data_IF_384219904319
#
_entry.id   IF_384219904319
#
_cell.length_a   1.000
_cell.length_b   1.000
_cell.length_c   1.000
_cell.angle_alpha   90.00
_cell.angle_beta   90.00
_cell.angle_gamma   90.00
#
_symmetry.space_group_name_H-M   'P 1'
#
loop_
_entity.id
_entity.type
_entity.pdbx_description
1 polymer ?
#
# COMPACT_ATOMS: atom_id res chain seq x y z
N UNK A 1 -15.46 16.67 22.59
CA UNK A 1 -16.27 17.23 21.91
C UNK A 1 -17.01 18.11 23.29
N UNK A 2 -17.27 19.34 23.82
CA UNK A 2 -17.93 20.48 24.58
C UNK A 2 -19.42 20.38 23.59
N UNK A 3 -20.73 20.41 24.75
CA UNK A 3 -21.62 20.81 23.68
C UNK A 3 -21.98 22.54 24.11
N UNK A 4 -22.36 23.02 22.74
CA UNK A 4 -22.25 24.59 22.92
C UNK A 4 -23.14 25.40 22.04
N UNK A 5 -23.92 26.31 21.85
CA UNK A 5 -24.79 27.02 21.47
C UNK A 5 -24.31 27.46 20.34
N UNK A 6 -23.98 27.04 18.72
CA UNK A 6 -23.84 28.01 17.48
C UNK A 6 -24.74 27.84 16.59
N UNK A 7 -25.16 29.11 16.02
CA UNK A 7 -26.35 29.23 14.85
C UNK A 7 -27.74 29.24 15.70
N UNK A 8 -27.83 29.42 16.55
CA UNK A 8 -29.36 29.28 17.62
C UNK A 8 -29.56 27.98 17.86
N UNK A 9 -28.29 26.62 17.89
CA UNK A 9 -28.83 25.46 18.18
C UNK A 9 -27.38 25.07 19.28
N UNK A 10 -28.39 24.09 20.06
CA UNK A 10 -27.41 23.52 21.70
C UNK A 10 -26.95 21.95 20.69
N UNK A 11 -26.26 22.06 19.91
CA UNK A 11 -25.71 20.69 19.47
C UNK A 11 -24.07 20.34 19.99
N UNK A 12 -23.24 19.71 20.01
CA UNK A 12 -21.97 18.88 19.65
C UNK A 12 -21.53 19.74 18.47
N UNK A 13 -20.29 20.95 18.02
CA UNK A 13 -20.21 20.67 17.33
C UNK A 13 -18.56 20.22 17.20
N UNK A 14 -18.10 20.20 15.78
CA UNK A 14 -16.88 19.60 15.37
C UNK A 14 -16.23 20.99 14.57
N UNK A 15 -15.20 21.72 14.54
CA UNK A 15 -14.94 22.65 13.93
C UNK A 15 -13.43 21.89 13.51
N UNK A 16 -13.57 21.90 12.23
CA UNK A 16 -12.73 21.39 11.08
C UNK A 16 -11.48 22.77 11.00
N UNK A 17 -10.19 22.77 11.01
CA UNK A 17 -9.37 24.15 10.42
C UNK A 17 -8.16 23.46 10.14
N UNK A 18 -7.40 23.90 9.20
CA UNK A 18 -6.33 24.04 8.28
C UNK A 18 -5.53 24.53 9.57
N UNK A 19 -4.39 22.92 9.80
CA UNK A 19 -3.23 23.87 10.81
C UNK A 19 -1.85 24.31 9.69
N UNK A 20 -2.14 25.28 9.44
CA UNK A 20 -1.48 26.02 8.36
C UNK A 20 -0.61 26.72 9.25
N UNK A 21 0.82 25.36 9.88
CA UNK A 21 2.30 26.57 10.18
C UNK A 21 2.48 27.64 9.01
N UNK A 22 2.52 28.72 9.41
CA UNK A 22 2.91 30.02 9.16
C UNK A 22 3.08 30.18 7.19
N UNK A 23 2.13 30.67 7.06
CA UNK A 23 1.86 31.19 5.73
C UNK A 23 0.40 32.40 5.95
N UNK A 24 0.39 33.61 5.98
CA UNK A 24 -0.52 34.31 6.06
C UNK A 24 -1.56 34.09 4.60
N UNK A 25 -1.35 33.85 3.65
CA UNK A 25 -1.74 33.68 1.96
C UNK A 25 -2.85 32.42 2.32
N UNK A 26 -3.71 32.48 2.36
CA UNK A 26 -4.97 32.02 2.45
C UNK A 26 -5.63 31.52 1.07
N UNK A 27 -4.70 31.46 0.29
CA UNK A 27 -4.68 30.52 -1.96
C UNK A 27 -6.27 30.02 -1.36
N UNK A 28 -7.32 30.61 -1.59
CA UNK A 28 -8.51 29.89 -1.95
C UNK A 28 -8.52 28.63 -3.15
N UNK A 29 -7.62 28.77 -3.67
CA UNK A 29 -7.74 27.67 -4.88
C UNK A 29 -6.42 26.14 -4.48
N UNK A 30 -6.46 26.50 -3.20
CA UNK A 30 -5.43 25.02 -2.28
C UNK A 30 -6.56 24.28 -1.08
N UNK A 31 -7.53 24.81 -0.99
CA UNK A 31 -8.43 23.90 -0.18
C UNK A 31 -8.51 22.80 0.05
N UNK A 32 -7.96 21.78 0.54
CA UNK A 32 -8.19 20.18 0.01
C UNK A 32 -9.74 19.92 -0.22
N UNK A 33 -10.47 19.46 -1.20
CA UNK A 33 -11.35 18.71 -1.35
C UNK A 33 -11.71 17.72 -0.29
N UNK A 34 -12.55 18.10 0.86
CA UNK A 34 -13.35 17.13 1.47
C UNK A 34 -14.26 16.39 1.28
N UNK A 35 -14.30 15.02 0.73
CA UNK A 35 -15.57 14.12 0.10
C UNK A 35 -16.43 13.81 0.92
N UNK A 36 -15.97 13.67 2.12
CA UNK A 36 -16.98 13.06 3.82
C UNK A 36 -16.08 13.14 5.21
N UNK A 37 -16.89 13.23 5.96
CA UNK A 37 -16.76 13.20 7.19
C UNK A 37 -17.80 11.95 7.80
N UNK A 38 -16.79 11.08 8.47
CA UNK A 38 -17.52 10.36 9.57
C UNK A 38 -16.93 9.50 10.65
N UNK A 39 -17.96 10.62 11.35
CA UNK A 39 -17.68 10.85 12.84
C UNK A 39 -17.81 9.40 13.80
N UNK A 40 -18.69 8.49 13.10
CA UNK A 40 -18.94 7.38 13.61
C UNK A 40 -18.00 6.11 12.72
N UNK A 41 -17.21 5.89 12.14
CA UNK A 41 -16.53 5.55 11.36
C UNK A 41 -15.53 4.62 12.30
N UNK A 42 -15.27 3.10 11.71
CA UNK A 42 -13.93 2.50 12.37
C UNK A 42 -13.58 1.98 11.67
N UNK A 43 -12.16 1.70 11.07
CA UNK A 43 -11.89 0.48 10.54
C UNK A 43 -12.01 -0.47 10.57
N UNK A 44 -12.13 -1.32 9.89
CA UNK A 44 -11.92 -2.91 9.94
C UNK A 44 -11.73 -3.62 8.48
N UNK A 45 -10.70 -5.19 9.16
CA UNK A 45 -10.29 -6.10 8.51
C UNK A 45 -11.37 -7.00 7.83
N UNK A 46 -10.42 -7.01 6.25
CA UNK A 46 -11.33 -8.05 5.50
C UNK A 46 -10.99 -9.69 5.72
N UNK A 47 -10.57 -9.88 6.91
CA UNK A 47 -10.56 -11.13 7.54
C UNK A 47 -11.44 -11.85 8.54
N UNK A 48 -11.25 -13.27 8.59
CA UNK A 48 -11.84 -14.20 8.81
C UNK A 48 -11.02 -14.39 10.06
N UNK A 49 -11.66 -14.85 11.24
CA UNK A 49 -10.65 -15.16 11.99
C UNK A 49 -11.21 -16.40 13.09
N UNK A 50 -10.62 -17.22 13.11
CA UNK A 50 -10.84 -19.35 13.28
C UNK A 50 -9.62 -19.24 14.35
N UNK A 51 -10.48 -19.74 15.58
CA UNK A 51 -10.05 -20.77 16.20
C UNK A 51 -10.57 -21.97 16.81
N UNK A 52 -8.77 -22.86 16.48
CA UNK A 52 -9.38 -24.18 16.40
C UNK A 52 -8.19 -24.71 17.77
N UNK A 53 -8.62 -26.07 17.99
CA UNK A 53 -8.50 -26.56 19.12
C UNK A 53 -7.57 -28.00 18.51
N UNK A 54 -6.42 -28.51 18.40
CA UNK A 54 -5.70 -29.52 18.24
C UNK A 54 -5.12 -30.85 18.84
N UNK A 55 -4.82 -31.99 19.26
CA UNK A 55 -4.46 -32.88 20.02
C UNK A 55 -3.84 -33.53 18.68
N UNK A 56 -2.05 -33.76 19.42
CA UNK A 56 -1.06 -34.32 18.83
C UNK A 56 -0.66 -35.32 19.82
N UNK A 57 -0.50 -36.56 19.09
CA UNK A 57 0.05 -37.80 20.06
C UNK A 57 1.72 -37.24 20.24
N UNK A 58 2.05 -37.63 21.66
CA UNK A 58 3.21 -37.16 22.10
C UNK A 58 4.97 -38.01 21.30
N UNK A 59 4.12 -39.20 20.86
CA UNK A 59 5.04 -40.14 20.43
C UNK A 59 5.31 -39.78 18.80
N UNK A 60 4.34 -39.11 17.97
CA UNK A 60 3.98 -39.13 16.87
C UNK A 60 5.42 -38.92 16.32
N UNK A 61 5.84 -39.29 15.40
CA UNK A 61 7.16 -39.02 14.26
C UNK A 61 6.87 -37.51 13.73
N UNK A 62 6.05 -37.30 13.21
CA UNK A 62 5.35 -36.14 12.52
C UNK A 62 4.87 -35.24 13.33
N UNK A 63 5.16 -34.27 14.04
CA UNK A 63 4.21 -33.28 14.48
C UNK A 63 3.72 -32.23 13.94
N UNK A 64 2.52 -32.40 13.01
CA UNK A 64 2.03 -32.06 12.08
C UNK A 64 0.29 -31.79 12.60
N UNK A 65 0.13 -30.27 12.24
CA UNK A 65 -1.42 -30.12 12.58
C UNK A 65 -1.91 -29.29 10.79
N UNK A 66 -3.15 -29.38 10.00
CA UNK A 66 -3.56 -28.78 8.96
C UNK A 66 -4.39 -28.15 9.49
N UNK A 67 -4.68 -26.77 9.50
CA UNK A 67 -5.65 -25.74 9.64
C UNK A 67 -6.75 -26.17 8.63
N UNK A 68 -8.08 -25.62 8.73
CA UNK A 68 -9.02 -25.55 8.05
C UNK A 68 -9.07 -24.59 7.24
N UNK A 69 -8.28 -23.26 6.85
CA UNK A 69 -7.93 -22.69 5.61
C UNK A 69 -6.30 -22.28 5.43
N UNK A 70 -5.71 -21.77 4.53
CA UNK A 70 -4.76 -21.59 4.28
C UNK A 70 -4.73 -20.08 4.00
N UNK A 71 -3.68 -19.67 3.32
CA UNK A 71 -3.84 -17.94 2.83
C UNK A 71 -3.63 -17.12 4.51
N UNK A 72 -2.96 -17.70 5.57
CA UNK A 72 -3.19 -16.94 6.87
C UNK A 72 -2.37 -16.17 6.71
N UNK A 73 -3.30 -15.01 7.25
CA UNK A 73 -2.38 -13.32 7.52
C UNK A 73 -2.12 -13.10 8.77
N UNK A 74 -2.43 -13.55 9.96
CA UNK A 74 -1.89 -13.75 11.33
C UNK A 74 -2.19 -14.86 11.87
N UNK A 75 -1.26 -15.44 13.15
CA UNK A 75 -1.19 -16.96 13.75
C UNK A 75 -0.20 -16.34 14.62
N UNK A 76 -1.55 -17.08 15.96
CA UNK A 76 -1.20 -17.14 16.90
C UNK A 76 -1.53 -18.54 17.83
N UNK A 77 -0.38 -19.26 18.30
CA UNK A 77 -0.33 -20.83 18.72
C UNK A 77 0.06 -20.67 20.16
N UNK A 78 -0.73 -21.54 21.18
CA UNK A 78 -0.95 -21.55 22.36
C UNK A 78 -0.62 -22.96 22.66
N UNK A 79 0.24 -23.47 23.56
CA UNK A 79 0.50 -24.88 23.78
C UNK A 79 0.39 -25.33 25.12
N UNK A 80 -0.84 -26.03 25.58
CA UNK A 80 -0.70 -26.43 26.87
C UNK A 80 0.67 -27.08 27.50
N UNK A 81 1.16 -26.47 28.15
CA UNK A 81 2.25 -26.67 29.01
C UNK A 81 2.17 -27.85 30.37
N UNK A 82 3.17 -28.51 31.08
CA UNK A 82 2.62 -29.29 31.75
C UNK A 82 2.30 -28.86 33.45
N UNK A 83 1.47 -29.70 34.05
CA UNK A 83 0.88 -28.79 34.93
C UNK A 83 1.52 -28.61 36.04
N UNK A 84 1.77 -27.10 36.31
CA UNK A 84 2.00 -26.51 37.82
C UNK A 84 1.60 -26.15 38.56
N UNK A 85 0.87 -27.30 39.82
CA UNK A 85 -0.49 -27.21 40.50
C UNK A 85 -0.03 -25.80 41.10
N UNK A 86 0.86 -24.70 41.08
CA UNK A 86 0.74 -23.30 41.26
C UNK A 86 0.51 -22.25 40.63
N UNK A 87 -0.23 -22.61 39.30
CA UNK A 87 -0.54 -21.94 38.57
C UNK A 87 -1.84 -22.32 37.88
N UNK A 88 -2.71 -21.34 37.21
CA UNK A 88 -4.22 -21.55 36.82
C UNK A 88 -4.50 -22.12 35.27
N UNK A 89 -5.54 -22.61 35.18
CA UNK A 89 -5.32 -23.51 33.95
C UNK A 89 -5.09 -22.53 32.43
N UNK A 90 -5.33 -21.21 32.64
CA UNK A 90 -5.20 -20.27 31.51
C UNK A 90 -3.60 -20.16 31.58
N UNK A 91 -2.86 -19.68 32.54
CA UNK A 91 -1.79 -19.18 32.97
C UNK A 91 -0.78 -20.75 32.32
N UNK A 92 -1.13 -21.99 31.36
CA UNK A 92 -0.43 -23.06 31.31
C UNK A 92 -0.75 -22.79 30.04
N UNK A 93 -1.14 -21.91 29.22
CA UNK A 93 -0.66 -22.03 28.00
C UNK A 93 -0.02 -20.62 27.54
N UNK A 94 0.95 -21.51 26.84
CA UNK A 94 2.18 -20.50 26.55
C UNK A 94 1.99 -20.55 25.22
N UNK A 95 2.82 -18.80 24.95
CA UNK A 95 2.80 -18.38 23.41
C UNK A 95 3.77 -19.21 22.87
N UNK A 96 3.72 -20.05 21.72
CA UNK A 96 5.11 -20.43 20.80
C UNK A 96 5.11 -19.21 19.65
N UNK A 97 6.35 -19.14 19.41
CA UNK A 97 7.09 -18.45 18.11
C UNK A 97 6.98 -18.80 17.10
N UNK A 98 6.80 -18.46 15.66
CA UNK A 98 7.09 -18.89 14.22
C UNK A 98 8.89 -18.84 14.42
N UNK A 99 9.22 -19.63 13.71
CA UNK A 99 10.83 -20.25 13.43
C UNK A 99 10.99 -20.16 11.80
N UNK A 100 11.86 -19.90 11.35
CA UNK A 100 12.00 -20.24 9.96
C UNK A 100 12.27 -21.84 9.94
N UNK A 101 12.96 -22.25 10.45
CA UNK A 101 13.39 -23.55 10.76
C UNK A 101 13.69 -24.49 12.15
N UNK A 102 13.23 -25.31 12.20
CA UNK A 102 13.32 -26.73 13.90
C UNK A 102 14.69 -26.66 13.93
N UNK A 103 15.11 -26.44 14.92
CA UNK A 103 16.55 -26.72 15.45
C UNK A 103 16.30 -27.94 16.73
N UNK A 104 17.57 -28.19 17.09
CA UNK A 104 17.42 -29.85 18.11
C UNK A 104 16.88 -29.24 19.34
N UNK A 105 16.56 -27.97 19.81
CA UNK A 105 16.63 -26.85 20.86
C UNK A 105 15.09 -25.67 20.55
N UNK A 106 14.40 -26.05 19.82
CA UNK A 106 13.23 -25.56 19.18
C UNK A 106 11.86 -25.95 19.99
N UNK A 107 11.89 -27.13 20.86
CA UNK A 107 11.25 -27.28 21.64
C UNK A 107 10.97 -26.19 23.36
N UNK A 108 12.44 -26.09 23.17
CA UNK A 108 13.09 -25.42 24.61
C UNK A 108 12.37 -24.21 24.43
N UNK A 109 12.80 -23.36 23.55
CA UNK A 109 12.52 -22.43 22.76
C UNK A 109 11.03 -21.92 22.92
N UNK A 110 10.28 -23.07 22.47
CA UNK A 110 8.68 -22.59 21.82
C UNK A 110 9.01 -22.31 20.80
N UNK A 111 9.29 -22.57 19.87
CA UNK A 111 9.28 -22.57 18.18
C UNK A 111 8.56 -23.29 17.56
N UNK A 112 7.74 -23.16 16.07
CA UNK A 112 7.04 -24.12 15.12
C UNK A 112 7.43 -23.33 14.22
N UNK A 113 7.11 -24.09 12.83
CA UNK A 113 7.27 -23.57 11.55
C UNK A 113 6.06 -23.60 11.23
N UNK A 114 5.49 -22.95 10.17
CA UNK A 114 4.68 -22.60 9.62
C UNK A 114 4.53 -22.44 8.20
N UNK A 115 3.41 -23.22 7.48
CA UNK A 115 2.98 -23.21 5.95
C UNK A 115 1.68 -22.47 6.07
N UNK A 116 1.83 -21.01 5.44
CA UNK A 116 0.76 -20.16 5.57
C UNK A 116 -0.07 -20.26 4.48
N UNK A 117 0.23 -20.82 3.49
CA UNK A 117 -0.40 -20.46 2.04
C UNK A 117 -1.18 -22.24 2.66
N UNK A 118 -0.39 -23.57 2.91
CA UNK A 118 -1.38 -24.17 2.74
C UNK A 118 -2.13 -24.71 3.90
N UNK A 119 -1.75 -23.53 4.83
CA UNK A 119 -2.36 -23.80 6.75
C UNK A 119 -1.68 -24.82 7.33
N UNK A 120 -0.02 -25.14 6.98
CA UNK A 120 0.44 -26.39 7.83
C UNK A 120 0.74 -25.98 8.84
N UNK A 121 0.90 -26.63 10.23
CA UNK A 121 1.94 -25.92 10.85
C UNK A 121 3.19 -27.29 11.17
N UNK A 122 4.11 -26.85 12.01
CA UNK A 122 5.26 -27.80 12.20
C UNK A 122 5.77 -28.03 13.68
N UNK A 123 5.42 -28.73 14.21
CA UNK A 123 6.45 -28.89 15.94
C UNK A 123 7.43 -29.24 15.97
N UNK A 124 8.29 -29.32 17.05
CA UNK A 124 9.38 -29.89 16.87
C UNK A 124 9.50 -31.44 17.52
N UNK A 125 10.35 -32.62 17.29
CA UNK A 125 10.08 -33.89 17.68
C UNK A 125 10.25 -33.45 19.31
N UNK A 126 10.76 -32.90 20.11
CA UNK A 126 10.89 -32.85 21.23
C UNK A 126 10.74 -31.31 21.86
N UNK A 127 9.09 -31.77 22.59
CA UNK A 127 8.58 -30.66 23.42
C UNK A 127 8.64 -30.75 24.95
N UNK A 128 9.65 -30.85 26.00
CA UNK A 128 10.04 -31.01 27.20
C UNK A 128 9.18 -30.33 28.43
N UNK A 129 9.11 -29.55 27.94
CA UNK A 129 8.06 -28.30 28.47
C UNK A 129 6.18 -28.58 29.23
N UNK A 130 5.85 -29.86 27.44
CA UNK A 130 4.65 -29.78 26.92
C UNK A 130 4.36 -31.11 28.38
N UNK A 131 2.87 -31.43 28.38
CA UNK A 131 2.63 -32.73 29.12
C UNK A 131 3.39 -34.01 28.67
N UNK A 132 4.00 -35.13 29.69
CA UNK A 132 4.40 -35.98 29.27
C UNK A 132 3.86 -37.44 29.37
N UNK A 133 2.58 -37.01 29.99
CA UNK A 133 1.40 -38.47 30.32
C UNK A 133 1.45 -39.31 28.60
N UNK A 134 2.79 -40.76 28.70
CA UNK A 134 2.36 -41.05 27.43
C UNK A 134 1.19 -41.38 26.76
N UNK A 135 0.23 -40.96 27.94
CA UNK A 135 -1.84 -41.46 27.04
C UNK A 135 -1.98 -40.35 26.32
N UNK A 136 -2.01 -39.09 26.75
CA UNK A 136 -2.93 -37.67 27.13
C UNK A 136 -1.68 -37.10 25.86
N UNK A 137 -2.98 -36.59 24.57
CA UNK A 137 -2.43 -35.25 23.66
C UNK A 137 -2.29 -34.43 23.87
N UNK A 138 -0.79 -33.71 23.64
CA UNK A 138 -0.57 -32.27 23.42
C UNK A 138 -1.86 -31.45 22.82
N UNK A 139 -2.47 -30.78 23.85
CA UNK A 139 -3.13 -29.68 23.26
C UNK A 139 -2.57 -28.48 22.72
N UNK A 140 -3.17 -28.22 21.48
CA UNK A 140 -2.91 -26.90 20.63
C UNK A 140 -3.63 -25.94 20.58
N UNK A 141 -3.58 -24.76 20.97
CA UNK A 141 -4.89 -23.57 20.54
C UNK A 141 -3.80 -22.77 19.40
N UNK A 142 -4.57 -22.81 18.37
CA UNK A 142 -4.69 -21.89 17.45
C UNK A 142 -5.63 -21.16 16.95
N UNK A 143 -5.20 -19.50 16.61
CA UNK A 143 -5.99 -18.42 16.64
C UNK A 143 -4.92 -18.20 15.13
N UNK A 144 -6.02 -17.95 14.31
CA UNK A 144 -5.20 -17.33 13.43
C UNK A 144 -6.64 -16.66 11.74
N UNK A 145 -5.93 -15.73 11.24
CA UNK A 145 -6.87 -14.59 10.28
C UNK A 145 -6.35 -15.17 8.88
N UNK A 146 -7.63 -15.35 8.40
CA UNK A 146 -8.20 -16.27 7.28
C UNK A 146 -8.29 -14.41 6.10
N UNK A 147 -7.44 -14.43 4.39
CA UNK A 147 -7.84 -13.63 3.72
C UNK A 147 -8.29 -13.88 2.20
N UNK A 148 -9.25 -14.15 1.86
CA UNK A 148 -9.57 -14.92 0.69
C UNK A 148 -8.71 -13.58 -0.61
N UNK A 149 -7.88 -13.50 -0.23
CA UNK A 149 -7.27 -12.61 -1.56
C UNK A 149 -7.98 -11.11 -2.01
N UNK A 150 -7.99 -11.17 -3.65
CA UNK A 150 -8.42 -9.97 -4.00
C UNK A 150 -10.22 -10.07 -4.19
N UNK A 151 -10.95 -11.29 -3.60
CA UNK A 151 -11.95 -11.63 -3.63
C UNK A 151 -12.63 -10.54 -2.34
N UNK A 152 -11.79 -10.84 -1.32
CA UNK A 152 -11.94 -9.81 -0.17
C UNK A 152 -12.27 -7.98 -0.63
N UNK A 153 -12.07 -7.83 -1.61
CA UNK A 153 -11.90 -6.31 -1.79
C UNK A 153 -13.99 -6.23 -2.13
N UNK A 154 -14.67 -5.27 -1.26
CA UNK A 154 -15.72 -5.30 -1.61
C UNK A 154 -16.60 -3.53 -2.28
N UNK A 155 -16.72 -3.36 -3.15
CA UNK A 155 -17.46 -1.99 -3.76
C UNK A 155 -18.07 -1.38 -2.39
N UNK A 156 -18.34 0.14 -2.94
CA UNK A 156 -19.23 1.34 -1.92
C UNK A 156 -20.39 0.59 -1.61
N UNK A 157 -20.65 0.66 -0.08
CA UNK A 157 -22.42 0.10 0.11
C UNK A 157 -22.28 -1.31 0.13
N UNK A 158 -21.47 -2.02 0.00
CA UNK A 158 -22.14 -3.25 0.05
C UNK A 158 -21.82 -4.25 1.68
N UNK A 159 -20.90 -3.67 2.24
CA UNK A 159 -21.00 -3.79 3.51
C UNK A 159 -22.13 -2.96 4.15
N UNK A 160 -23.25 -3.93 4.55
CA UNK A 160 -24.55 -3.01 4.78
C UNK A 160 -25.18 -3.97 6.04
N UNK A 161 -24.90 -4.88 6.71
CA UNK A 161 -25.32 -5.87 7.47
C UNK A 161 -24.09 -5.88 8.53
N UNK A 162 -24.86 -6.16 9.81
CA UNK A 162 -24.26 -6.89 11.11
C UNK A 162 -24.49 -7.73 11.12
N UNK A 163 -23.54 -8.96 11.46
CA UNK A 163 -23.43 -10.16 12.00
C UNK A 163 -24.17 -10.31 13.20
N UNK A 164 -23.58 -9.39 14.48
CA UNK A 164 -24.68 -9.36 15.65
C UNK A 164 -25.52 -8.10 15.55
N UNK A 165 -26.20 -7.71 16.08
CA UNK A 165 -27.00 -6.38 17.34
C UNK A 165 -26.52 -5.79 17.97
N UNK A 166 -26.18 -5.09 17.88
CA UNK A 166 -25.52 -4.15 18.68
C UNK A 166 -26.51 -2.60 18.97
N UNK A 167 -26.77 -2.65 20.30
CA UNK A 167 -27.37 -1.61 20.59
C UNK A 167 -26.89 -0.51 20.39
N UNK A 168 -27.79 0.62 20.22
CA UNK A 168 -28.19 1.81 19.56
C UNK A 168 -27.53 2.09 18.22
N UNK A 169 -27.04 0.74 17.31
CA UNK A 169 -26.51 0.88 16.05
C UNK A 169 -27.76 0.55 15.31
N UNK A 170 -28.27 1.16 14.03
CA UNK A 170 -29.89 1.13 13.08
C UNK A 170 -28.77 0.51 12.00
N UNK A 171 -27.66 1.31 11.42
CA UNK A 171 -27.67 0.56 10.18
C UNK A 171 -25.65 0.33 9.91
N UNK A 172 -25.11 -0.07 9.08
CA UNK A 172 -24.04 0.08 8.77
C UNK A 172 -23.44 0.24 7.20
N UNK A 173 -23.01 1.60 7.04
CA UNK A 173 -22.52 0.86 5.35
C UNK A 173 -20.69 1.00 5.29
N UNK A 174 -20.20 0.47 3.96
CA UNK A 174 -18.89 1.32 4.28
C UNK A 174 -18.93 2.28 2.95
N UNK A 175 -18.68 3.50 3.50
CA UNK A 175 -18.54 4.85 3.00
C UNK A 175 -17.43 4.91 1.79
N UNK A 176 -16.88 4.10 1.28
CA UNK A 176 -15.26 3.50 0.09
C UNK A 176 -15.26 2.16 0.30
N UNK A 177 -15.16 1.84 -0.89
CA UNK A 177 -14.11 0.29 -1.17
C UNK A 177 -13.23 -0.08 -0.12
N UNK A 178 -13.53 -1.45 0.26
CA UNK A 178 -12.01 -2.15 0.40
C UNK A 178 -11.13 -1.88 -0.59
N UNK A 179 -9.80 -2.12 -0.19
CA UNK A 179 -8.87 -2.02 -0.86
C UNK A 179 -7.67 -2.69 0.41
N UNK A 180 -6.55 -3.24 -1.08
CA UNK A 180 -5.38 -3.75 -0.20
C UNK A 180 -5.59 -5.09 0.11
N UNK A 181 -6.63 -6.05 -0.52
CA UNK A 181 -6.66 -6.95 -0.32
C UNK A 181 -5.38 -7.92 -1.61
N UNK A 182 -5.08 -8.85 -1.03
CA UNK A 182 -3.87 -9.17 -2.52
C UNK A 182 -4.18 -10.85 -2.57
N UNK A 183 -3.97 -11.26 -3.79
CA UNK A 183 -3.77 -12.93 -3.62
C UNK A 183 -2.18 -13.01 -3.28
N UNK A 184 -2.13 -14.32 -2.61
CA UNK A 184 -0.57 -15.06 -2.37
C UNK A 184 0.17 -14.62 -3.55
N UNK A 185 1.71 -14.49 -3.23
CA UNK A 185 2.92 -14.75 -4.25
C UNK A 185 2.91 -15.69 -4.41
N UNK A 186 3.26 -15.11 -5.96
CA UNK A 186 3.47 -16.18 -7.11
C UNK A 186 4.90 -16.39 -6.53
N UNK A 187 5.51 -17.95 -7.55
CA UNK A 187 6.84 -18.71 -7.38
C UNK A 187 7.85 -17.62 -8.06
N UNK A 188 7.65 -17.15 -9.33
CA UNK A 188 8.36 -15.51 -9.93
C UNK A 188 8.24 -14.94 -9.09
N UNK A 189 7.61 -13.96 -8.32
CA UNK A 189 7.65 -13.15 -7.76
C UNK A 189 8.47 -13.27 -6.33
N UNK A 190 8.15 -14.49 -5.96
CA UNK A 190 9.02 -14.95 -5.05
C UNK A 190 10.46 -15.36 -5.08
N UNK A 191 10.83 -15.62 -6.63
CA UNK A 191 12.34 -15.77 -6.97
C UNK A 191 12.82 -14.31 -6.74
N UNK A 192 12.43 -13.10 -7.21
CA UNK A 192 12.77 -11.78 -7.94
C UNK A 192 13.04 -11.73 -6.37
N UNK A 193 12.09 -11.30 -5.93
CA UNK A 193 12.07 -10.99 -4.26
C UNK A 193 13.75 -11.60 -3.46
N UNK A 194 13.84 -12.96 -3.54
CA UNK A 194 14.51 -13.65 -2.83
C UNK A 194 15.91 -13.35 -3.90
N UNK A 195 16.10 -12.96 -4.74
CA UNK A 195 17.45 -12.65 -5.70
C UNK A 195 17.22 -10.49 -4.88
N UNK A 196 16.83 -10.15 -4.99
CA UNK A 196 16.81 -8.97 -3.88
C UNK A 196 17.12 -8.95 -2.53
N UNK A 197 16.74 -9.81 -1.25
CA UNK A 197 16.65 -10.23 -0.13
C UNK A 197 18.39 -10.34 0.04
N UNK A 198 19.27 -11.73 -1.16
CA UNK A 198 20.55 -12.23 -1.02
C UNK A 198 21.39 -11.15 -1.01
N UNK A 199 21.08 -10.00 -2.19
CA UNK A 199 21.71 -9.02 -2.52
C UNK A 199 21.99 -7.71 -0.99
N UNK A 200 21.07 -7.55 -0.42
CA UNK A 200 20.65 -6.91 0.53
C UNK A 200 21.34 -7.06 2.10
N UNK A 201 20.91 -8.66 2.22
CA UNK A 201 20.94 -9.60 3.47
C UNK A 201 19.85 -8.72 4.67
N UNK A 202 18.77 -8.20 4.40
CA UNK A 202 17.67 -7.59 5.63
C UNK A 202 18.23 -6.31 5.80
N UNK A 203 19.43 -5.30 5.21
CA UNK A 203 19.93 -4.11 5.67
C UNK A 203 19.45 -3.22 4.37
N UNK A 204 19.38 -2.37 5.36
CA UNK A 204 19.49 -0.53 4.19
C UNK A 204 20.50 -0.18 4.56
N UNK A 205 21.38 -0.17 3.37
CA UNK A 205 22.52 0.75 2.92
C UNK A 205 22.51 1.45 1.92
N UNK A 206 22.32 0.64 0.65
CA UNK A 206 21.95 1.36 -0.89
C UNK A 206 20.81 2.06 -1.03
N UNK A 207 20.62 3.03 -2.06
CA UNK A 207 19.29 3.41 -2.18
C UNK A 207 18.44 2.15 -2.40
N UNK A 208 19.16 1.36 -3.45
CA UNK A 208 18.57 0.01 -3.90
C UNK A 208 17.65 -0.65 -2.96
N UNK A 209 18.44 -1.07 -1.80
CA UNK A 209 18.33 -1.54 -0.43
C UNK A 209 16.68 -0.97 -0.03
N UNK A 210 16.81 0.18 0.33
CA UNK A 210 15.26 0.94 0.89
C UNK A 210 14.61 0.80 -0.21
N UNK A 211 14.49 0.69 -1.27
CA UNK A 211 13.54 0.75 -2.21
C UNK A 211 12.96 -1.15 -2.15
N UNK A 212 14.07 -1.81 -2.82
CA UNK A 212 13.37 -3.13 -3.06
C UNK A 212 12.42 -3.53 -1.08
N UNK A 213 13.49 -3.23 0.08
CA UNK A 213 13.04 -3.11 1.42
C UNK A 213 11.32 -2.87 1.87
N UNK A 214 10.90 -1.82 0.57
CA UNK A 214 10.25 -1.21 1.05
C UNK A 214 8.86 -2.13 0.48
N UNK A 215 9.48 -2.64 -1.22
CA UNK A 215 8.30 -3.37 -1.61
C UNK A 215 8.38 -4.68 -0.77
N UNK A 216 9.38 -5.70 -0.02
CA UNK A 216 8.98 -6.45 0.68
C UNK A 216 8.43 -5.92 2.27
N UNK A 217 7.99 -5.10 2.81
CA UNK A 217 7.05 -4.13 3.49
C UNK A 217 6.15 -4.35 2.97
N UNK A 218 5.25 -3.57 1.39
CA UNK A 218 3.97 -3.64 1.35
C UNK A 218 4.22 -4.18 0.17
N UNK A 219 3.25 -4.91 -0.04
CA UNK A 219 3.06 -5.27 -1.69
C UNK A 219 2.22 -4.20 -2.72
N UNK A 220 1.40 -3.59 -2.46
CA UNK A 220 0.70 -2.62 -2.85
C UNK A 220 1.70 -0.96 -3.33
N UNK A 221 2.84 -1.52 -3.65
CA UNK A 221 3.96 -0.35 -3.98
C UNK A 221 3.62 -0.77 -5.40
N UNK A 222 3.56 0.26 -6.30
CA UNK A 222 3.29 0.15 -7.55
C UNK A 222 4.60 0.88 -8.22
N UNK A 223 5.00 2.12 -7.55
CA UNK A 223 6.76 2.29 -7.89
C UNK A 223 7.13 2.83 -6.78
N UNK A 224 8.46 3.13 -6.08
CA UNK A 224 9.49 3.53 -5.45
C UNK A 224 10.41 3.60 -5.64
N UNK A 225 11.07 5.03 -5.54
CA UNK A 225 12.71 5.67 -5.39
C UNK A 225 13.14 6.39 -4.33
N UNK A 226 14.22 5.98 -4.01
CA UNK A 226 14.61 6.39 -2.86
C UNK A 226 15.93 7.51 -3.35
N UNK A 227 15.73 9.06 -3.11
CA UNK A 227 16.79 10.07 -2.92
C UNK A 227 17.37 10.24 -1.69
N UNK A 228 19.07 9.96 -1.67
CA UNK A 228 20.01 10.26 -0.42
C UNK A 228 20.24 11.38 -0.67
N UNK A 229 20.51 11.87 0.46
CA UNK A 229 20.32 13.67 0.82
C UNK A 229 19.79 14.31 0.28
N UNK A 230 18.69 14.46 -0.03
CA UNK A 230 17.57 14.92 0.17
C UNK A 230 16.32 15.00 1.12
N UNK A 231 15.67 16.22 1.56
CA UNK A 231 14.41 16.12 2.72
C UNK A 231 13.33 15.86 2.11
N UNK A 232 12.16 15.81 2.88
CA UNK A 232 10.62 15.66 2.23
C UNK A 232 10.59 16.53 1.04
N UNK A 233 10.95 18.10 1.31
CA UNK A 233 10.67 19.10 -0.17
C UNK A 233 11.67 18.66 -1.38
N UNK A 234 12.69 17.96 -0.86
CA UNK A 234 13.52 17.78 -2.23
C UNK A 234 14.76 19.05 -2.25
N UNK A 235 14.69 19.22 -1.11
CA UNK A 235 15.51 19.88 -0.97
C UNK A 235 17.27 19.57 -0.11
N UNK A 236 18.63 19.78 -0.60
CA UNK A 236 19.58 18.82 0.02
C UNK A 236 19.61 18.93 1.35
N UNK A 237 19.78 17.36 2.00
CA UNK A 237 20.21 17.92 3.30
C UNK A 237 21.29 16.91 3.49
N UNK A 238 22.47 16.60 3.90
CA UNK A 238 23.63 15.86 4.45
C UNK A 238 22.74 14.61 4.87
N UNK A 239 22.69 13.19 5.12
CA UNK A 239 22.39 12.29 5.31
C UNK A 239 21.11 12.20 5.70
N UNK A 240 20.00 12.51 5.05
CA UNK A 240 19.23 12.88 4.92
C UNK A 240 18.49 11.31 3.79
N UNK A 241 17.18 10.28 4.04
CA UNK A 241 17.04 9.90 2.84
C UNK A 241 15.70 9.79 2.90
N UNK A 242 15.10 10.05 1.70
CA UNK A 242 13.48 10.46 1.32
C UNK A 242 13.22 9.15 0.25
N UNK A 243 12.46 8.47 1.09
CA UNK A 243 11.26 7.34 -0.11
C UNK A 243 10.26 7.60 -0.50
N UNK A 244 10.40 7.98 -1.76
CA UNK A 244 9.20 8.67 -2.84
C UNK A 244 8.19 7.21 -2.96
N UNK A 245 7.06 7.07 -2.25
CA UNK A 245 6.44 5.59 -2.92
C UNK A 245 4.77 6.07 -3.57
N UNK A 246 4.40 5.40 -4.76
CA UNK A 246 3.21 5.32 -5.33
C UNK A 246 2.44 4.17 -5.01
N UNK A 247 1.31 3.92 -4.31
CA UNK A 247 0.46 2.84 -4.19
C UNK A 247 0.11 2.46 -5.66
N UNK A 248 -0.61 1.38 -5.55
CA UNK A 248 -1.51 1.19 -7.05
C UNK A 248 -3.15 2.04 -6.46
N UNK A 249 -3.21 2.40 -5.54
CA UNK A 249 -4.01 3.12 -5.20
C UNK A 249 -4.55 4.43 -5.30
N UNK A 250 -3.26 4.62 -5.72
CA UNK A 250 -2.73 6.47 -5.69
C UNK A 250 -4.24 7.43 -5.88
N UNK A 251 -5.10 6.90 -6.17
CA UNK A 251 -6.27 7.98 -6.63
C UNK A 251 -7.53 7.57 -5.15
N UNK A 252 -7.60 6.73 -4.52
CA UNK A 252 -8.69 6.47 -4.12
C UNK A 252 -8.55 6.94 -2.52
N UNK A 253 -8.03 6.88 -1.65
CA UNK A 253 -7.95 7.41 -0.66
C UNK A 253 -6.09 7.87 0.38
N UNK A 254 -6.22 8.76 0.80
CA UNK A 254 -4.88 9.72 1.34
C UNK A 254 -4.83 8.44 2.76
N UNK A 255 -5.70 8.31 3.32
CA UNK A 255 -5.72 6.57 4.53
C UNK A 255 -4.84 5.80 4.07
N UNK A 256 -5.26 5.09 3.29
CA UNK A 256 -4.35 4.32 2.41
C UNK A 256 -3.16 4.49 2.61
N UNK A 257 -2.68 5.51 2.27
CA UNK A 257 -0.98 5.81 1.74
C UNK A 257 -0.42 6.42 3.10
N UNK A 258 -1.10 6.67 4.84
CA UNK A 258 -0.44 6.56 5.49
C UNK A 258 -0.48 5.78 6.13
N UNK A 259 -1.17 4.57 5.98
CA UNK A 259 -1.23 2.62 6.50
C UNK A 259 -0.19 2.37 6.08
N UNK A 260 -0.03 2.98 4.44
CA UNK A 260 1.41 2.18 3.98
C UNK A 260 2.64 2.64 4.54
N UNK A 261 3.00 3.95 4.57
CA UNK A 261 3.93 5.11 5.17
C UNK A 261 4.04 4.20 6.86
N UNK A 262 3.31 4.16 7.14
CA UNK A 262 3.58 3.42 8.46
C UNK A 262 3.80 2.02 8.89
N UNK A 263 3.51 1.13 7.84
CA UNK A 263 4.17 -0.74 7.57
C UNK A 263 5.42 -0.30 6.84
N UNK A 264 5.73 0.53 6.37
CA UNK A 264 7.15 0.82 5.30
C UNK A 264 8.16 1.35 6.81
N UNK A 265 7.49 2.04 6.97
CA UNK A 265 8.54 2.94 8.08
C UNK A 265 9.02 2.13 9.45
N UNK A 266 8.12 1.25 10.03
CA UNK A 266 8.05 0.47 11.19
C UNK A 266 8.86 -0.73 10.66
N UNK A 267 9.30 -0.86 9.30
CA UNK A 267 10.03 -2.29 8.78
C UNK A 267 11.20 -1.67 8.48
N UNK A 268 11.66 -0.88 7.76
CA UNK A 268 12.80 -0.12 7.62
C UNK A 268 13.55 0.81 8.79
N UNK A 269 12.64 1.10 9.98
CA UNK A 269 13.81 1.71 10.74
C UNK A 269 14.16 0.69 11.74
N UNK A 270 13.83 -0.69 11.44
CA UNK A 270 13.69 -1.60 12.63
C UNK A 270 15.25 -2.37 11.87
N UNK A 271 15.47 -2.13 10.36
CA UNK A 271 16.76 -2.80 9.48
C UNK A 271 17.66 -1.66 9.01
N UNK A 272 17.70 -0.54 9.32
CA UNK A 272 18.17 1.05 8.85
C UNK A 272 19.23 1.04 9.63
N UNK A 273 20.15 2.15 9.51
CA UNK A 273 21.09 3.11 10.47
C UNK A 273 20.38 3.77 11.55
N UNK A 274 20.71 3.81 13.03
CA UNK A 274 19.77 4.13 13.79
C UNK A 274 19.94 5.94 13.74
N UNK A 275 21.66 5.91 13.67
CA UNK A 275 21.68 7.57 13.57
C UNK A 275 20.38 8.30 12.68
N UNK A 276 20.22 7.96 11.24
CA UNK A 276 19.21 7.84 10.69
C UNK A 276 17.78 8.45 11.20
N UNK A 277 17.69 7.22 11.81
CA UNK A 277 16.19 7.34 12.27
C UNK A 277 16.01 8.50 13.41
N UNK A 278 16.96 8.59 14.51
CA UNK A 278 17.33 9.42 15.63
C UNK A 278 17.26 10.62 15.46
N UNK A 279 17.87 11.00 14.45
CA UNK A 279 17.77 12.29 13.61
C UNK A 279 16.57 12.77 12.86
N UNK A 280 15.75 12.26 12.71
CA UNK A 280 15.01 12.46 12.15
C UNK A 280 14.86 12.56 10.26
N UNK A 281 16.00 11.99 9.94
CA UNK A 281 16.60 12.26 8.23
C UNK A 281 15.62 11.06 7.39
N UNK A 282 14.75 10.59 7.65
CA UNK A 282 14.27 9.44 7.48
C UNK A 282 12.85 9.91 7.00
N UNK A 283 12.32 10.12 5.80
CA UNK A 283 11.39 10.44 5.34
C UNK A 283 10.49 9.47 3.76
N UNK A 284 9.05 9.33 4.34
CA UNK A 284 8.25 8.24 3.33
C UNK A 284 7.32 9.73 2.95
N UNK A 285 7.49 9.35 1.31
CA UNK A 285 6.43 11.05 0.73
C UNK A 285 5.85 10.31 -0.51
N UNK A 286 4.36 10.51 -0.68
CA UNK A 286 3.94 10.75 -2.12
C UNK A 286 4.34 11.34 -3.21
N UNK A 287 4.30 10.96 -4.56
CA UNK A 287 5.02 11.61 -5.30
C UNK A 287 3.79 12.95 -6.01
N UNK A 288 4.23 13.83 -6.24
CA UNK A 288 3.36 14.91 -6.53
C UNK A 288 2.57 14.88 -7.95
N UNK A 289 1.68 14.93 -8.12
CA UNK A 289 1.20 14.34 -9.10
C UNK A 289 0.88 15.94 -9.73
N UNK A 290 1.43 15.75 -11.58
CA UNK A 290 1.37 16.96 -12.10
C UNK A 290 0.33 16.85 -13.47
N UNK A 291 -1.00 17.31 -13.01
CA UNK A 291 -1.57 17.19 -13.81
C UNK A 291 -1.29 18.14 -15.33
N UNK A 292 -1.58 17.33 -16.28
CA UNK A 292 -1.05 17.79 -18.00
C UNK A 292 -1.74 18.37 -18.65
N UNK A 293 -2.63 19.65 -19.00
CA UNK A 293 -3.38 19.64 -19.78
C UNK A 293 -3.07 19.97 -21.62
N UNK A 294 -3.56 19.16 -22.35
CA UNK A 294 -2.74 18.88 -23.87
C UNK A 294 -4.07 19.39 -24.84
N UNK A 295 -3.33 20.48 -25.83
CA UNK A 295 -4.53 20.89 -26.20
C UNK A 295 -3.33 20.13 -27.80
N UNK A 296 -4.37 19.77 -28.68
CA UNK A 296 -3.83 19.33 -29.98
C UNK A 296 -4.53 19.55 -30.80
N UNK A 297 -3.65 19.93 -32.31
CA UNK A 297 -4.59 20.15 -33.49
C UNK A 297 -3.97 19.11 -34.63
N UNK A 298 -4.84 18.03 -35.00
CA UNK A 298 -4.65 16.87 -35.82
C UNK A 298 -5.04 16.99 -37.16
N UNK A 299 -4.41 16.66 -38.47
CA UNK A 299 -5.07 16.32 -39.50
C UNK A 299 -5.34 15.05 -39.71
N UNK A 300 -6.15 14.44 -40.11
CA UNK A 300 -6.22 13.19 -40.42
C UNK A 300 -6.13 12.52 -41.87
N UNK A 301 -5.96 11.42 -41.49
CA UNK A 301 -6.15 10.44 -43.35
C UNK A 301 -7.42 10.96 -43.87
N UNK A 302 -8.38 10.54 -43.15
CA UNK A 302 -9.74 10.52 -43.58
C UNK A 302 -10.41 11.17 -43.17
N UNK A 303 -11.25 12.04 -43.83
CA UNK A 303 -12.61 13.20 -43.36
C UNK A 303 -13.55 12.30 -42.38
N UNK A 304 -14.36 10.90 -42.95
CA UNK A 304 -14.98 10.19 -42.08
C UNK A 304 -14.80 10.03 -40.76
N UNK A 305 -13.94 9.68 -40.79
CA UNK A 305 -13.12 8.53 -39.25
C UNK A 305 -12.78 9.93 -38.17
N UNK A 306 -12.81 11.41 -38.21
CA UNK A 306 -13.06 12.25 -37.25
C UNK A 306 -13.09 12.29 -35.87
N UNK A 307 -14.95 11.45 -35.62
CA UNK A 307 -14.92 11.05 -34.31
C UNK A 307 -14.22 10.24 -33.52
N UNK A 308 -13.91 8.91 -34.22
CA UNK A 308 -13.22 8.06 -34.24
C UNK A 308 -11.94 8.52 -33.74
N UNK A 309 -11.39 8.79 -34.71
CA UNK A 309 -9.61 8.87 -35.08
C UNK A 309 -10.04 10.20 -33.52
N UNK A 310 -10.38 11.13 -33.22
CA UNK A 310 -10.51 12.20 -31.91
C UNK A 310 -10.53 11.00 -30.54
N UNK A 311 -11.57 10.00 -30.54
CA UNK A 311 -11.41 9.23 -29.24
C UNK A 311 -10.15 8.44 -29.10
N UNK A 312 -9.64 7.89 -30.23
CA UNK A 312 -8.23 6.97 -30.05
C UNK A 312 -7.41 7.79 -29.40
N UNK A 313 -7.23 9.26 -30.31
CA UNK A 313 -6.00 10.06 -29.67
C UNK A 313 -6.31 10.17 -28.05
N UNK A 314 -7.47 10.77 -27.70
CA UNK A 314 -7.61 10.97 -26.27
C UNK A 314 -7.32 9.81 -25.39
N UNK A 315 -8.22 8.96 -25.86
CA UNK A 315 -7.31 7.38 -25.18
C UNK A 315 -5.89 6.96 -24.98
N UNK A 316 -5.38 7.44 -25.93
CA UNK A 316 -3.74 6.90 -25.94
C UNK A 316 -3.45 8.43 -25.44
N UNK A 317 -3.57 9.69 -25.30
CA UNK A 317 -3.12 10.41 -24.31
C UNK A 317 -3.23 10.43 -22.89
N UNK A 318 -4.58 9.82 -22.50
CA UNK A 318 -4.85 9.14 -21.46
C UNK A 318 -3.91 7.95 -20.43
N UNK A 319 -3.94 7.14 -21.41
CA UNK A 319 -2.67 5.98 -21.65
C UNK A 319 -1.50 6.58 -21.10
N UNK A 320 -1.05 7.58 -22.40
CA UNK A 320 0.59 7.72 -22.35
C UNK A 320 1.08 8.25 -20.81
N UNK A 321 -0.21 9.61 -20.45
CA UNK A 321 0.32 10.09 -19.25
C UNK A 321 -0.49 9.39 -18.36
N UNK A 322 -0.86 8.39 -18.07
CA UNK A 322 -0.52 7.66 -16.91
C UNK A 322 0.62 7.09 -15.84
N UNK A 323 0.61 7.51 -14.66
CA UNK A 323 1.60 7.45 -14.14
C UNK A 323 2.34 5.93 -13.61
N UNK A 324 1.44 4.88 -13.90
CA UNK A 324 1.56 3.88 -13.77
C UNK A 324 1.58 2.75 -15.04
N UNK A 325 0.81 3.34 -16.12
CA UNK A 325 0.68 2.10 -17.32
C UNK A 325 1.04 3.41 -18.33
N UNK A 326 1.42 4.18 -18.24
CA UNK A 326 2.02 4.71 -19.50
C UNK A 326 3.36 5.25 -20.23
N UNK A 327 4.04 6.13 -20.77
CA UNK A 327 5.32 6.02 -20.96
C UNK A 327 4.75 4.88 -22.28
N UNK A 328 5.98 4.57 -23.26
CA UNK A 328 6.21 4.38 -24.67
C UNK A 328 5.84 2.56 -24.44
N UNK A 329 6.63 2.08 -23.22
CA UNK A 329 6.53 0.60 -23.19
C UNK A 329 4.85 0.10 -22.27
N UNK A 330 4.44 0.79 -21.17
CA UNK A 330 3.59 0.35 -21.00
C UNK A 330 3.55 0.23 -19.37
N UNK A 331 5.01 0.55 -19.17
CA UNK A 331 5.54 0.47 -17.38
C UNK A 331 5.24 1.67 -16.62
N UNK A 332 4.83 2.46 -17.37
CA UNK A 332 4.53 3.72 -16.63
C UNK A 332 5.94 4.79 -16.44
N UNK A 333 5.65 5.89 -15.63
CA UNK A 333 6.72 7.00 -15.65
C UNK A 333 7.64 6.64 -14.45
N UNK A 334 8.94 6.88 -14.51
CA UNK A 334 9.82 6.66 -13.85
C UNK A 334 10.01 7.87 -12.30
N UNK A 335 9.95 8.09 -11.17
CA UNK A 335 9.64 9.34 -10.21
C UNK A 335 10.68 10.17 -10.71
N UNK A 336 10.11 11.77 -11.07
CA UNK A 336 11.28 12.62 -11.03
C UNK A 336 11.18 12.70 -12.95
N UNK A 337 10.43 11.78 -13.83
CA UNK A 337 10.66 11.70 -14.56
C UNK A 337 9.16 12.32 -15.52
N UNK A 338 8.80 13.36 -16.63
CA UNK A 338 7.70 14.30 -17.04
C UNK A 338 7.90 14.14 -18.58
N UNK A 339 6.88 13.61 -19.31
CA UNK A 339 6.42 13.78 -20.69
C UNK A 339 7.27 14.91 -21.26
N UNK A 340 7.93 15.20 -22.35
CA UNK A 340 8.12 16.14 -23.05
C UNK A 340 7.63 16.24 -24.87
N UNK A 341 7.66 17.49 -24.92
CA UNK A 341 6.21 17.58 -26.14
C UNK A 341 6.79 16.56 -26.95
N UNK A 342 7.60 16.36 -27.08
CA UNK A 342 8.31 15.69 -28.63
C UNK A 342 7.83 13.84 -28.20
N UNK A 343 8.28 13.63 -27.06
CA UNK A 343 7.46 12.53 -26.59
C UNK A 343 6.15 12.23 -26.88
N UNK A 344 5.23 13.55 -26.36
CA UNK A 344 3.68 13.04 -26.37
C UNK A 344 3.40 12.76 -27.85
N UNK A 345 3.93 14.13 -29.12
CA UNK A 345 3.90 13.77 -30.03
C UNK A 345 4.24 12.54 -31.30
N UNK A 346 5.69 12.56 -30.50
CA UNK A 346 6.07 10.90 -30.81
C UNK A 346 4.99 9.77 -30.90
N UNK A 347 4.25 9.76 -29.33
CA UNK A 347 2.85 8.73 -28.92
C UNK A 347 1.74 8.92 -29.83
N UNK A 348 1.13 10.40 -30.29
CA UNK A 348 0.06 10.64 -31.09
C UNK A 348 0.04 10.02 -32.32
N UNK A 349 1.58 10.16 -33.36
CA UNK A 349 1.98 9.84 -34.47
C UNK A 349 1.42 8.41 -34.54
N UNK A 350 1.62 7.26 -33.81
CA UNK A 350 1.41 6.27 -33.91
C UNK A 350 -0.48 5.57 -33.67
N UNK A 351 -1.03 6.75 -33.57
CA UNK A 351 -2.34 6.33 -33.56
C UNK A 351 -2.84 6.28 -34.73
N UNK A 352 -3.47 5.36 -35.19
CA UNK A 352 -4.27 4.95 -36.48
C UNK A 352 -5.28 6.46 -36.73
N UNK A 353 -5.14 6.58 -37.75
CA UNK A 353 -5.80 7.71 -38.61
C UNK A 353 -5.33 9.46 -38.23
N UNK A 354 -4.38 9.26 -37.43
CA UNK A 354 -3.73 10.54 -37.39
C UNK A 354 -2.53 10.72 -38.80
N UNK A 355 -2.53 11.66 -39.34
CA UNK A 355 -2.04 11.85 -40.80
C UNK A 355 -0.67 13.28 -39.71
N UNK A 356 -0.67 14.00 -39.67
CA UNK A 356 -0.02 14.89 -38.82
C UNK A 356 -0.53 15.57 -37.91
N UNK A 357 0.70 16.21 -37.08
CA UNK A 357 0.04 17.49 -35.94
C UNK A 357 0.60 18.83 -36.21
N UNK A 358 -0.13 19.14 -36.60
CA UNK A 358 -0.55 20.77 -36.97
C UNK A 358 -0.23 21.67 -35.67
N UNK A 359 -0.18 21.35 -34.51
CA UNK A 359 -0.24 22.14 -33.10
C UNK A 359 -0.53 21.22 -31.99
N UNK A 360 0.84 21.24 -31.11
CA UNK A 360 0.68 20.66 -29.98
C UNK A 360 1.07 21.75 -28.76
N UNK A 361 0.31 22.00 -27.68
CA UNK A 361 0.37 22.92 -26.84
C UNK A 361 0.35 22.04 -25.09
N UNK A 362 1.06 22.45 -23.96
CA UNK A 362 0.97 21.51 -23.11
C UNK A 362 1.12 22.83 -22.08
N UNK A 363 0.22 22.61 -21.12
CA UNK A 363 -0.12 23.73 -19.88
C UNK A 363 -0.16 22.53 -18.56
N UNK A 364 0.61 23.04 -17.69
CA UNK A 364 0.67 22.54 -16.59
C UNK A 364 -0.22 23.27 -15.34
N UNK A 365 -0.95 22.44 -14.40
CA UNK A 365 -1.82 23.16 -13.44
C UNK A 365 -0.75 22.81 -12.34
N UNK A 366 -0.64 23.82 -11.42
CA UNK A 366 0.16 24.27 -10.19
C UNK A 366 -0.40 25.79 -9.77
N UNK A 367 -0.58 25.65 -8.24
CA UNK A 367 -0.76 26.17 -7.61
C UNK A 367 -2.18 27.22 -7.62
N UNK A 368 -3.01 26.34 -8.67
CA UNK A 368 -4.55 27.21 -8.92
C UNK A 368 -4.22 27.83 -10.22
N UNK A 369 -3.42 27.84 -10.61
CA UNK A 369 -2.87 28.41 -12.23
C UNK A 369 -2.43 27.22 -13.17
N UNK A 370 -2.56 27.97 -14.57
CA UNK A 370 -2.24 27.51 -15.69
C UNK A 370 -0.68 27.74 -15.92
N UNK A 371 -0.06 27.16 -16.40
CA UNK A 371 1.50 27.66 -16.40
C UNK A 371 1.79 27.07 -17.59
N UNK A 372 2.46 27.94 -18.96
CA UNK A 372 3.33 27.14 -19.96
C UNK A 372 4.32 25.85 -19.31
N UNK A 373 4.44 24.43 -20.27
CA UNK A 373 4.69 23.85 -19.79
C UNK A 373 6.03 23.77 -20.51
N UNK A 374 7.32 23.88 -19.62
CA UNK A 374 8.65 23.41 -20.26
C UNK A 374 9.68 23.05 -19.87
N UNK A 375 10.31 21.78 -19.81
CA UNK A 375 11.16 21.12 -19.39
C UNK A 375 12.10 21.81 -18.53
N UNK A 376 13.24 23.03 -19.41
CA UNK A 376 14.47 23.23 -18.98
C UNK A 376 14.77 24.16 -17.71
N UNK A 377 13.71 24.14 -17.06
CA UNK A 377 13.79 25.38 -15.59
C UNK A 377 13.87 24.09 -14.78
N UNK A 378 13.37 22.54 -14.68
CA UNK A 378 13.42 21.86 -13.52
C UNK A 378 14.51 20.95 -13.14
N UNK A 379 15.52 20.86 -14.52
CA UNK A 379 16.38 19.69 -14.48
C UNK A 379 17.43 19.30 -12.95
N UNK A 380 17.18 20.72 -12.02
CA UNK A 380 18.55 20.70 -11.00
C UNK A 380 18.06 20.02 -9.84
N UNK A 381 16.97 19.64 -10.08
CA UNK A 381 16.16 19.36 -8.13
C UNK A 381 15.98 18.20 -8.34
N UNK A 382 16.14 17.24 -7.65
CA UNK A 382 15.46 15.77 -7.09
C UNK A 382 13.73 15.65 -7.92
N UNK A 383 13.21 15.36 -8.53
CA UNK A 383 11.62 16.03 -8.45
C UNK A 383 10.98 14.58 -8.29
N UNK A 384 10.21 15.29 -6.74
CA UNK A 384 9.68 13.80 -6.44
C UNK A 384 8.03 13.64 -7.17
N UNK A 385 7.92 13.95 -8.50
CA UNK A 385 6.92 14.16 -9.61
C UNK A 385 6.36 12.94 -10.30
N UNK A 386 5.21 12.83 -10.44
CA UNK A 386 4.72 12.22 -11.89
C UNK A 386 3.77 12.58 -13.32
N UNK A 387 3.54 12.76 -14.07
CA UNK A 387 2.55 12.79 -15.37
C UNK A 387 1.15 12.50 -14.60
N UNK A 388 0.28 13.70 -14.50
CA UNK A 388 -1.69 12.84 -14.77
C UNK A 388 -1.62 13.65 -15.98
N UNK A 389 -2.87 13.05 -16.36
CA UNK A 389 -3.92 13.60 -17.66
C UNK A 389 -4.57 14.39 -16.85
N UNK A 390 -4.24 15.57 -17.21
CA UNK A 390 -5.30 16.43 -17.24
C UNK A 390 -6.47 17.12 -17.93
N UNK A 391 -7.05 18.05 -18.82
CA UNK A 391 -7.97 18.36 -19.65
C UNK A 391 -7.20 18.01 -21.11
N UNK A 392 -7.79 17.41 -21.79
CA UNK A 392 -7.58 16.79 -22.43
C UNK A 392 -8.31 17.43 -23.66
N UNK A 393 -7.86 18.32 -25.10
CA UNK A 393 -8.89 18.89 -26.21
C UNK A 393 -7.87 18.76 -27.09
N UNK A 394 -8.48 17.59 -28.47
CA UNK A 394 -8.82 16.94 -29.71
C UNK A 394 -9.07 18.01 -30.31
N UNK A 395 -8.50 18.99 -31.25
CA UNK A 395 -9.05 19.08 -32.83
C UNK A 395 -8.43 18.74 -34.04
N UNK A 396 -9.44 17.92 -34.59
CA UNK A 396 -9.50 17.48 -35.45
C UNK A 396 -9.39 18.70 -36.85
N UNK A 397 -8.42 18.46 -37.98
CA UNK A 397 -9.08 19.36 -39.21
C UNK A 397 -8.82 18.30 -40.02
N UNK A 398 -9.81 18.52 -41.22
CA UNK A 398 -10.21 17.56 -42.44
C UNK A 398 -8.94 17.72 -43.32
#
# INVERSE_FOLDING_TARGET
SRRGTMFGEDLYWLRLSECSGQSSDVNVGNCPKIEGIYPNATSVLGVETIEETFGIAPRAEDKQIALSYGDICSLEVRVLEKADFSRSLEERWELWSEAPELGADSGNRREYTADRREGRLTFPKYMDKVKQNEQEEIEIHVKYEHCRGEIANVPIGEINRLDRTVGFINSVYNPMATVCALDGETVMEAVERNASFLRHGGRCVSAEDYEDMAREAVRDISKVKCFAGYDEQGRPQQGAVTLVVLSKDYGESSYSFERTKKKIYSYLTANMDQNIVNQSRFHIVMPELIRLDVKVLLELAQEKEIFAATKRVREELERFLDPLRGNFYGDGWEIGALPDKNQIAHALKQVEGVKYISQLSLRKYKSGRFEAYEINEERLLPFYRLPKSGFLEVVAEP
#
